data_IF_519829104843
#
_entry.id   IF_519829104843
#
_cell.length_a   1.000
_cell.length_b   1.000
_cell.length_c   1.000
_cell.angle_alpha   90.00
_cell.angle_beta   90.00
_cell.angle_gamma   90.00
#
_symmetry.space_group_name_H-M   'P 1'
#
loop_
_entity.id
_entity.type
_entity.pdbx_description
1 polymer ?
#
# COMPACT_ATOMS: atom_id res chain seq x y z
N UNK A 1 7.10 2.96 0.81
CA UNK A 1 6.76 2.73 2.49
C UNK A 1 5.62 1.40 2.14
N UNK A 2 4.29 1.57 2.23
CA UNK A 2 3.39 0.89 2.25
C UNK A 2 3.47 -0.44 1.74
N UNK A 3 3.76 -0.86 0.95
CA UNK A 3 4.52 -1.70 -0.12
C UNK A 3 5.26 -2.67 0.82
N UNK A 4 6.09 -2.00 1.06
CA UNK A 4 7.33 -3.12 2.11
C UNK A 4 6.26 -3.45 3.56
N UNK A 5 5.71 -2.09 4.16
CA UNK A 5 5.21 -2.50 5.47
C UNK A 5 4.04 -3.67 5.32
N UNK A 6 3.17 -3.66 4.31
CA UNK A 6 1.98 -4.64 4.06
C UNK A 6 2.26 -5.89 3.56
N UNK A 7 3.92 -6.02 2.94
CA UNK A 7 4.66 -7.48 2.71
C UNK A 7 5.31 -7.84 3.72
N UNK A 8 5.55 -6.91 5.27
CA UNK A 8 5.89 -7.89 6.40
C UNK A 8 4.47 -8.96 6.72
N UNK A 9 3.15 -8.82 6.29
CA UNK A 9 1.78 -10.01 6.58
C UNK A 9 2.10 -10.69 5.41
N UNK A 10 3.53 -11.26 4.53
CA UNK A 10 2.87 -11.56 3.19
C UNK A 10 1.99 -13.12 3.53
N UNK A 11 2.65 -13.94 4.22
CA UNK A 11 1.60 -15.02 4.36
C UNK A 11 0.72 -15.08 5.43
N UNK A 12 0.38 -14.01 5.67
CA UNK A 12 -1.13 -13.77 6.30
C UNK A 12 -2.00 -13.27 4.92
N UNK A 13 -1.54 -12.92 4.05
CA UNK A 13 -2.59 -12.46 2.73
C UNK A 13 -2.36 -13.14 1.84
N UNK A 14 -4.02 -13.46 1.02
CA UNK A 14 -4.25 -14.58 -0.03
C UNK A 14 -3.25 -13.97 -1.29
N UNK A 15 -3.34 -14.30 -2.15
CA UNK A 15 -2.63 -14.81 -3.56
C UNK A 15 -3.33 -13.41 -4.01
N UNK A 16 -4.36 -13.20 -4.14
CA UNK A 16 -5.05 -12.23 -4.58
C UNK A 16 -4.27 -10.60 -4.16
N UNK A 17 -4.36 -10.82 -2.65
CA UNK A 17 -4.06 -9.49 -2.00
C UNK A 17 -2.21 -9.66 -2.16
N UNK A 18 -1.39 -10.54 -2.10
CA UNK A 18 -0.32 -10.33 -2.33
C UNK A 18 -0.09 -9.77 -4.01
N UNK A 19 -1.27 -10.12 -4.52
CA UNK A 19 -0.86 -9.92 -6.13
C UNK A 19 -0.51 -8.16 -6.26
N UNK A 20 -1.85 -7.62 -5.71
CA UNK A 20 -1.86 -6.39 -5.53
C UNK A 20 -1.10 -5.57 -5.04
N UNK A 21 0.03 -6.01 -3.79
CA UNK A 21 1.16 -5.38 -3.27
C UNK A 21 2.09 -5.69 -4.18
N UNK A 22 2.21 -6.42 -4.87
CA UNK A 22 3.28 -6.56 -5.76
C UNK A 22 3.35 -5.79 -7.11
N UNK A 23 1.99 -5.43 -7.40
CA UNK A 23 1.62 -4.96 -8.63
C UNK A 23 1.57 -3.44 -8.02
N UNK A 24 1.27 -2.78 -6.79
CA UNK A 24 1.75 -1.35 -6.51
C UNK A 24 3.13 -1.07 -5.82
N UNK A 25 3.59 -2.45 -5.77
CA UNK A 25 5.46 -1.96 -5.21
C UNK A 25 5.94 -1.48 -6.88
N UNK A 26 5.94 -2.46 -7.98
CA UNK A 26 6.08 -2.18 -9.41
C UNK A 26 5.41 -0.62 -9.70
N UNK A 27 4.18 0.03 -9.67
CA UNK A 27 4.09 0.79 -9.82
C UNK A 27 4.73 2.02 -9.08
N UNK A 28 5.35 1.95 -7.64
CA UNK A 28 5.70 2.83 -7.27
C UNK A 28 7.25 3.02 -7.70
N UNK A 29 7.96 1.97 -8.19
CA UNK A 29 9.05 2.36 -9.15
C UNK A 29 8.79 3.25 -10.05
N UNK A 30 7.96 2.79 -11.12
CA UNK A 30 7.58 3.24 -12.48
C UNK A 30 6.48 3.23 -12.61
N UNK A 31 5.99 4.74 -12.07
CA UNK A 31 4.57 5.43 -12.00
C UNK A 31 3.94 5.50 -13.51
N UNK A 32 2.97 4.88 -14.04
CA UNK A 32 2.59 5.18 -14.93
C UNK A 32 1.05 4.65 -14.88
N UNK A 33 0.08 5.48 -15.51
CA UNK A 33 -1.42 5.63 -15.68
C UNK A 33 -1.95 3.91 -15.99
N UNK A 34 -1.68 3.19 -17.13
CA UNK A 34 -2.31 1.81 -17.29
C UNK A 34 -2.31 1.53 -16.16
N UNK A 35 -0.93 0.93 -15.07
CA UNK A 35 -1.09 0.05 -14.18
C UNK A 35 -1.81 0.78 -12.64
N UNK A 36 -2.03 2.12 -12.64
CA UNK A 36 -2.77 2.67 -11.99
C UNK A 36 -4.14 2.26 -12.03
N UNK A 37 -4.64 1.98 -12.98
CA UNK A 37 -6.27 1.41 -13.26
C UNK A 37 -6.36 -0.08 -13.11
N UNK A 38 -5.16 -0.71 -13.64
CA UNK A 38 -5.24 -1.92 -13.50
C UNK A 38 -5.21 -2.58 -11.64
N UNK A 39 -4.48 -1.80 -11.08
CA UNK A 39 -4.49 -1.68 -9.62
C UNK A 39 -6.07 -1.47 -9.25
N UNK A 40 -6.58 -0.53 -9.52
CA UNK A 40 -8.05 0.09 -9.03
C UNK A 40 -9.05 -1.24 -9.30
N UNK A 41 -8.85 -1.93 -10.27
CA UNK A 41 -9.82 -3.04 -10.89
C UNK A 41 -9.02 -4.08 -10.08
N UNK A 42 -8.04 -4.59 -9.74
CA UNK A 42 -7.98 -5.29 -8.92
C UNK A 42 -8.09 -5.10 -7.51
N UNK A 43 -8.38 -4.27 -7.06
CA UNK A 43 -8.70 -3.85 -5.40
C UNK A 43 -10.12 -4.21 -5.39
N UNK A 44 -11.13 -3.62 -6.26
CA UNK A 44 -12.53 -3.79 -6.32
C UNK A 44 -13.08 -5.15 -5.18
N UNK A 45 -12.92 -6.15 -5.61
CA UNK A 45 -13.34 -7.79 -5.01
C UNK A 45 -12.46 -7.68 -3.80
N UNK A 46 -11.77 -6.89 -3.25
CA UNK A 46 -10.90 -7.28 -1.72
C UNK A 46 -12.47 -6.27 -0.96
N UNK A 47 -12.03 -6.77 0.45
CA UNK A 47 -12.46 -6.75 1.27
C UNK A 47 -11.97 -5.85 2.26
N UNK A 48 -13.22 -4.42 2.86
CA UNK A 48 -12.10 -3.03 3.61
C UNK A 48 -11.06 -3.45 4.79
N UNK A 49 -11.62 -4.70 5.42
CA UNK A 49 -10.41 -5.04 6.24
C UNK A 49 -9.38 -5.78 5.18
N UNK A 50 -8.49 -6.12 3.84
CA UNK A 50 -7.66 -5.96 3.42
C UNK A 50 -6.92 -4.98 2.98
N UNK A 51 -5.57 -5.03 4.22
CA UNK A 51 -4.08 -4.03 4.67
C UNK A 51 -4.03 -3.69 2.85
N UNK A 52 -4.06 -4.84 1.81
CA UNK A 52 -3.46 -4.77 0.32
C UNK A 52 -4.72 -4.09 -0.64
N UNK A 53 -5.81 -4.14 -0.23
CA UNK A 53 -6.87 -3.24 -1.14
C UNK A 53 -6.22 -1.33 -0.19
N UNK A 54 -6.23 -1.36 0.81
CA UNK A 54 -5.71 -0.11 1.08
C UNK A 54 -4.34 0.49 0.08
N UNK A 55 -3.28 -0.42 0.01
CA UNK A 55 -2.41 -0.23 -0.72
C UNK A 55 -2.52 0.16 -2.03
N UNK A 56 -3.51 -0.41 -2.65
CA UNK A 56 -3.84 -0.19 -4.28
C UNK A 56 -4.44 0.64 -4.27
N UNK A 57 -5.68 1.59 -3.09
CA UNK A 57 -6.12 2.68 -3.15
C UNK A 57 -5.32 3.30 -2.75
N UNK A 58 -4.21 3.52 -2.09
CA UNK A 58 -2.92 4.41 -2.10
C UNK A 58 -2.60 5.01 -3.89
N UNK A 59 -2.32 3.89 -4.45
CA UNK A 59 -1.85 4.41 -5.81
C UNK A 59 -2.68 4.37 -6.38
N UNK A 60 -3.70 3.89 -6.34
CA UNK A 60 -5.12 4.77 -7.20
C UNK A 60 -5.40 6.33 -7.18
N UNK A 61 -5.14 6.94 -5.34
CA UNK A 61 -5.15 7.73 -5.18
C UNK A 61 -4.32 8.63 -5.52
N UNK A 62 -2.71 7.94 -5.43
CA UNK A 62 -1.15 8.78 -5.86
C UNK A 62 -1.61 9.08 -7.49
N UNK A 63 -1.69 9.96 -7.74
CA UNK A 63 -1.39 10.56 -8.68
C UNK A 63 -2.55 11.58 -9.53
N UNK A 64 -2.00 12.55 -11.23
CA UNK A 64 -3.01 13.52 -11.32
C UNK A 64 -3.75 13.10 -12.26
N UNK A 65 -3.85 11.84 -12.33
CA UNK A 65 -5.35 11.17 -12.83
C UNK A 65 -6.87 11.06 -12.30
N UNK A 66 -7.42 11.54 -12.75
CA UNK A 66 -8.95 11.19 -12.73
C UNK A 66 -9.41 10.11 -11.64
N UNK A 67 -10.16 10.35 -10.55
CA UNK A 67 -10.20 8.80 -9.68
C UNK A 67 -11.53 8.41 -10.16
N UNK A 68 -12.40 9.28 -11.08
CA UNK A 68 -14.23 8.62 -11.48
C UNK A 68 -13.44 7.52 -12.99
N UNK A 69 -14.80 6.94 -12.95
CA UNK A 69 -14.70 6.24 -14.27
C UNK A 69 -14.19 7.00 -15.08
N UNK A 70 -13.72 6.36 -16.42
CA UNK A 70 -13.07 7.11 -17.53
C UNK A 70 -14.07 7.53 -18.43
N UNK A 71 -15.21 7.61 -18.74
CA UNK A 71 -16.44 8.51 -19.46
C UNK A 71 -17.37 9.15 -18.44
N UNK A 72 -16.62 9.57 -17.40
CA UNK A 72 -17.25 10.84 -16.23
C UNK A 72 -16.74 11.97 -16.27
N UNK A 73 -16.74 12.41 -16.20
CA UNK A 73 -15.82 13.78 -15.74
C UNK A 73 -14.79 14.14 -14.78
N UNK A 74 -13.88 14.58 -15.38
CA UNK A 74 -12.22 14.55 -14.59
C UNK A 74 -13.04 14.84 -12.84
N UNK A 75 -12.92 13.83 -12.34
CA UNK A 75 -12.51 14.46 -10.52
C UNK A 75 -11.16 13.72 -10.22
N UNK A 76 -10.57 14.81 -9.77
CA UNK A 76 -9.47 14.76 -9.26
C UNK A 76 -9.32 14.38 -7.81
N UNK A 77 -8.61 13.44 -6.88
CA UNK A 77 -8.23 12.87 -5.63
C UNK A 77 -8.24 14.63 -4.71
N UNK A 78 -8.91 14.52 -3.78
CA UNK A 78 -8.38 15.17 -2.60
C UNK A 78 -7.23 15.36 -1.74
N UNK A 79 -6.92 16.59 -1.32
CA UNK A 79 -5.40 16.39 -1.05
C UNK A 79 -4.86 15.31 0.11
N UNK A 80 -4.21 14.87 0.13
CA UNK A 80 -3.37 14.22 1.16
C UNK A 80 -4.68 12.22 1.27
N UNK A 81 -5.79 12.40 0.54
CA UNK A 81 -5.99 11.18 -0.21
C UNK A 81 -5.03 9.91 0.33
N UNK A 82 -4.62 10.07 -0.38
CA UNK A 82 -3.26 8.88 -0.58
C UNK A 82 -2.99 8.78 0.87
N UNK A 83 -2.40 9.79 1.28
CA UNK A 83 -1.42 9.67 2.35
C UNK A 83 -2.60 8.68 3.47
N UNK A 84 -3.93 9.01 3.86
CA UNK A 84 -4.71 8.32 4.37
C UNK A 84 -5.24 6.88 4.36
N UNK A 85 -5.13 6.56 2.43
CA UNK A 85 -5.14 5.50 2.41
C UNK A 85 -3.99 4.48 3.16
N UNK A 86 -2.81 5.13 2.48
CA UNK A 86 -1.01 4.56 3.48
C UNK A 86 -1.35 4.28 4.75
N UNK A 87 -2.11 4.98 5.67
CA UNK A 87 -2.15 4.77 7.00
C UNK A 87 -3.07 3.97 7.36
N UNK A 88 -4.45 3.99 6.70
CA UNK A 88 -4.91 2.65 6.43
C UNK A 88 -4.53 1.26 6.28
N UNK A 89 -3.59 1.38 5.24
CA UNK A 89 -2.96 0.13 5.00
C UNK A 89 -1.74 -0.51 5.91
N UNK A 90 -1.29 0.49 6.85
CA UNK A 90 -0.18 0.28 7.29
C UNK A 90 -1.19 -0.10 9.01
N UNK A 91 -1.94 0.44 9.28
CA UNK A 91 -2.91 -0.03 10.85
C UNK A 91 -4.21 -1.51 10.04
N UNK A 92 -4.30 -1.23 9.72
CA UNK A 92 -5.05 -2.37 9.00
C UNK A 92 -4.24 -3.63 9.08
N UNK A 93 -2.84 -3.86 8.37
CA UNK A 93 -2.13 -4.71 8.49
C UNK A 93 -1.27 -4.89 10.03
N UNK A 94 -1.72 -3.73 10.70
CA UNK A 94 -1.13 -4.05 11.95
C UNK A 94 -1.71 -4.99 12.84
N UNK A 95 -3.38 -4.39 12.54
CA UNK A 95 -4.72 -4.52 13.17
C UNK A 95 -5.53 -6.30 13.27
N UNK A 96 -5.40 -6.58 11.52
CA UNK A 96 -5.97 -7.50 10.29
C UNK A 96 -5.20 -8.68 10.00
N UNK A 97 -5.63 -9.72 10.03
CA UNK A 97 -6.39 -10.56 11.16
C UNK A 97 -5.81 -10.45 12.82
N UNK A 98 -6.43 -9.96 13.46
CA UNK A 98 -5.80 -10.26 14.99
C UNK A 98 -4.83 -11.11 15.41
N UNK A 99 -3.76 -10.34 16.29
CA UNK A 99 -2.51 -10.70 16.16
C UNK A 99 -1.20 -10.70 17.42
N UNK A 100 -0.55 -10.93 18.34
CA UNK A 100 0.03 -9.94 19.15
C UNK A 100 1.32 -9.52 18.54
N UNK A 101 1.39 -9.33 17.85
CA UNK A 101 2.91 -9.13 16.89
C UNK A 101 2.57 -7.73 16.22
N UNK A 102 1.85 -7.22 16.61
CA UNK A 102 1.43 -5.57 15.88
C UNK A 102 2.71 -4.67 16.29
N UNK A 103 3.50 -4.88 18.19
CA UNK A 103 4.25 -3.72 18.36
C UNK A 103 5.53 -3.99 18.03
N UNK A 104 5.83 -4.82 17.38
CA UNK A 104 7.05 -5.61 16.57
C UNK A 104 7.10 -4.97 15.11
N UNK A 105 5.67 -5.02 14.88
CA UNK A 105 5.70 -4.53 13.11
C UNK A 105 5.47 -3.07 13.10
N UNK A 106 4.76 -2.18 13.99
CA UNK A 106 5.36 -0.69 14.44
C UNK A 106 6.14 -0.55 14.07
N UNK A 107 7.40 -1.06 14.90
CA UNK A 107 8.85 -1.16 14.87
C UNK A 107 9.77 -0.89 13.94
N UNK A 108 9.44 -2.21 13.14
CA UNK A 108 10.13 -2.12 11.78
C UNK A 108 9.27 -1.14 11.16
N UNK A 109 7.96 -0.84 10.92
CA UNK A 109 7.05 0.39 9.78
C UNK A 109 8.45 1.53 9.81
N UNK A 110 8.30 2.01 11.02
CA UNK A 110 9.14 3.43 11.87
C UNK A 110 10.35 3.42 11.12
N UNK A 111 11.06 2.25 11.26
CA UNK A 111 12.36 1.67 10.77
C UNK A 111 12.13 2.03 9.76
N UNK A 112 11.53 1.53 8.41
CA UNK A 112 11.37 1.92 7.37
C UNK A 112 11.00 3.23 6.60
N UNK A 113 10.12 3.99 7.69
CA UNK A 113 9.69 5.16 7.45
C UNK A 113 11.19 6.49 7.85
N UNK A 114 11.77 6.06 8.88
CA UNK A 114 13.03 6.85 9.18
C UNK A 114 13.86 6.61 8.27
N UNK A 115 14.64 5.63 7.68
CA UNK A 115 15.61 4.71 6.84
C UNK A 115 15.27 5.65 5.00
N UNK A 116 13.75 5.93 5.03
CA UNK A 116 13.18 6.69 3.42
C UNK A 116 13.54 7.98 3.92
N UNK A 117 13.25 9.00 5.01
CA UNK A 117 13.33 10.09 5.38
C UNK A 117 14.76 10.36 5.27
N UNK A 118 15.73 9.19 5.80
CA UNK A 118 17.41 9.88 5.38
C UNK A 118 17.58 9.52 4.09
N UNK A 119 17.07 9.18 2.76
CA UNK A 119 17.14 9.06 1.51
C UNK A 119 17.06 7.69 0.90
N UNK A 120 16.92 6.40 2.04
CA UNK A 120 16.88 5.24 1.40
C UNK A 120 15.98 4.70 1.50
N UNK A 121 15.87 3.08 1.26
CA UNK A 121 14.93 2.46 0.48
C UNK A 121 13.95 1.72 1.34
N UNK A 122 13.78 2.36 2.41
CA UNK A 122 12.58 1.32 3.49
C UNK A 122 13.01 -0.14 3.87
N UNK A 123 14.01 -0.52 2.73
CA UNK A 123 13.55 -2.16 3.09
C UNK A 123 14.77 -2.54 4.55
N UNK A 124 14.86 -3.17 4.86
CA UNK A 124 14.88 -3.41 5.92
C UNK A 124 16.16 -4.19 6.00
N UNK A 125 17.47 -3.85 6.23
CA UNK A 125 18.33 -5.07 5.95
C UNK A 125 18.13 -6.00 6.96
N UNK A 126 18.24 -6.90 7.01
CA UNK A 126 18.52 -8.61 8.07
C UNK A 126 19.56 -8.37 9.06
N UNK A 127 19.05 -8.17 10.37
CA UNK A 127 20.62 -7.93 11.49
C UNK A 127 20.99 -8.86 11.61
N UNK A 128 22.41 -9.43 11.08
CA UNK A 128 23.11 -10.59 11.48
C UNK A 128 22.74 -10.92 12.72
N UNK A 129 22.22 -12.09 12.60
CA UNK A 129 21.93 -12.73 14.05
C UNK A 129 23.08 -12.50 15.46
#
# INVERSE_FOLDING_TARGET
MATLATGLRHDDLTQAENSVVAASANWVKQPNEAMRREIEKSIVPLANESAAKWVGQAVFWSGQGSIAPAENPVVMPADFLHAKAVAGAINTAAALPEWSGYKGYYKKVFKMALDIADGGSGKLTEEVS
#
